data_IF_014921560901
#
_entry.id   IF_014921560901
#
_cell.length_a   1.000
_cell.length_b   1.000
_cell.length_c   1.000
_cell.angle_alpha   90.00
_cell.angle_beta   90.00
_cell.angle_gamma   90.00
#
_symmetry.space_group_name_H-M   'P 1'
#
loop_
_entity.id
_entity.type
_entity.pdbx_description
1 polymer ?
#
# COMPACT_ATOMS: atom_id res chain seq x y z
N UNK A 1 25.18 3.50 6.68
CA UNK A 1 24.71 3.01 5.44
C UNK A 1 23.08 3.44 5.63
N UNK A 2 22.42 3.85 4.60
CA UNK A 2 21.25 4.07 4.53
C UNK A 2 20.64 2.32 4.85
N UNK A 3 19.92 2.10 5.64
CA UNK A 3 19.04 0.95 5.57
C UNK A 3 17.42 0.98 5.61
N UNK A 4 16.83 -0.06 4.45
CA UNK A 4 15.83 -0.11 3.73
C UNK A 4 14.99 -1.34 4.93
N UNK A 5 13.76 -1.28 5.11
CA UNK A 5 12.84 -2.38 5.59
C UNK A 5 11.41 -1.92 5.33
N UNK A 6 10.67 -3.19 4.62
CA UNK A 6 8.96 -3.83 4.85
C UNK A 6 8.59 -3.06 5.73
N UNK A 7 7.58 -2.46 5.90
CA UNK A 7 6.86 -2.09 7.26
C UNK A 7 5.25 -2.44 7.09
N UNK A 8 4.46 -3.30 7.59
CA UNK A 8 2.95 -3.06 7.19
C UNK A 8 2.77 -2.11 7.65
N UNK A 9 1.50 -0.98 6.99
CA UNK A 9 1.15 0.37 6.80
C UNK A 9 -0.37 0.16 7.51
N UNK A 10 -1.00 -0.92 6.78
CA UNK A 10 -2.30 -0.86 6.89
C UNK A 10 -2.58 -2.74 6.78
N UNK A 11 -3.82 -3.23 7.82
CA UNK A 11 -4.01 -4.76 7.40
C UNK A 11 -5.61 -4.47 6.66
N UNK A 12 -6.00 -4.89 5.93
CA UNK A 12 -7.29 -4.54 5.17
C UNK A 12 -7.85 -6.16 4.86
N UNK A 13 -9.11 -6.29 4.71
CA UNK A 13 -9.64 -7.44 4.04
C UNK A 13 -10.06 -7.17 2.62
N UNK A 14 -9.27 -8.21 1.75
CA UNK A 14 -9.57 -7.63 0.26
C UNK A 14 -10.81 -8.38 -0.21
N UNK A 15 -11.24 -8.24 -0.98
CA UNK A 15 -12.75 -8.66 -1.81
C UNK A 15 -12.03 -10.09 -2.98
N UNK A 16 -11.09 -9.38 -3.52
CA UNK A 16 -10.67 -10.38 -4.47
C UNK A 16 -9.27 -11.34 -3.97
N UNK A 17 -9.29 -11.65 -3.24
CA UNK A 17 -8.34 -12.50 -2.43
C UNK A 17 -9.47 -13.22 -1.65
N UNK A 18 -10.32 -12.91 -0.87
CA UNK A 18 -11.11 -13.38 -0.20
C UNK A 18 -10.63 -13.75 1.60
N UNK A 19 -9.78 -12.76 1.47
CA UNK A 19 -8.60 -12.93 2.73
C UNK A 19 -8.37 -11.42 3.07
N UNK A 20 -7.94 -11.16 4.74
CA UNK A 20 -7.23 -10.01 4.86
C UNK A 20 -5.64 -9.77 4.30
N UNK A 21 -5.44 -9.01 4.30
CA UNK A 21 -4.00 -8.84 2.88
C UNK A 21 -3.17 -7.39 3.95
N UNK A 22 -2.08 -7.66 3.73
CA UNK A 22 -1.32 -6.36 4.84
C UNK A 22 -0.75 -5.60 3.75
N UNK A 23 -1.08 -4.53 3.60
CA UNK A 23 -0.25 -3.39 2.80
C UNK A 23 0.82 -2.99 3.27
N UNK A 24 2.03 -2.86 2.91
CA UNK A 24 3.33 -2.68 3.05
C UNK A 24 3.94 -1.81 2.23
N UNK A 25 4.80 -0.93 2.90
CA UNK A 25 5.53 -0.04 2.82
C UNK A 25 7.15 0.02 2.78
N UNK A 26 8.13 -0.03 1.37
CA UNK A 26 9.51 -0.14 1.64
C UNK A 26 9.88 1.25 2.32
N UNK A 27 10.56 1.48 3.71
CA UNK A 27 10.71 2.22 3.97
C UNK A 27 12.75 2.85 4.33
N UNK A 28 12.91 3.63 3.71
CA UNK A 28 14.17 3.51 3.92
C UNK A 28 14.38 4.97 5.13
N UNK A 29 15.73 4.67 5.94
CA UNK A 29 15.83 5.39 7.13
C UNK A 29 17.09 5.74 6.89
N UNK A 30 17.53 6.92 6.89
CA UNK A 30 18.74 7.77 6.99
C UNK A 30 19.72 6.91 7.80
N UNK A 31 21.02 6.90 7.16
CA UNK A 31 22.54 6.13 7.74
C UNK A 31 22.56 6.89 8.95
N UNK A 32 22.11 7.98 9.47
CA UNK A 32 22.69 8.86 10.48
C UNK A 32 20.75 9.14 11.21
N UNK A 33 20.39 9.03 12.60
CA UNK A 33 19.21 9.99 12.87
C UNK A 33 19.25 11.09 12.52
N UNK A 34 19.40 12.10 11.41
CA UNK A 34 19.10 13.41 11.41
C UNK A 34 17.46 13.73 11.72
N UNK A 35 17.49 14.85 12.81
CA UNK A 35 15.85 15.17 13.19
C UNK A 35 15.02 16.13 11.55
N UNK A 36 16.64 16.53 10.87
CA UNK A 36 16.29 17.04 9.00
C UNK A 36 15.47 16.25 8.46
N UNK A 37 15.59 14.80 8.37
CA UNK A 37 15.65 13.91 7.35
C UNK A 37 14.66 12.92 7.72
N UNK A 38 13.55 12.93 7.23
CA UNK A 38 12.52 11.91 7.89
C UNK A 38 12.79 10.68 6.75
N UNK A 39 11.92 9.52 7.52
CA UNK A 39 12.26 7.85 6.32
C UNK A 39 11.38 8.62 5.27
N UNK A 40 11.83 7.99 4.26
CA UNK A 40 11.19 8.10 2.78
C UNK A 40 10.30 6.53 2.53
N UNK A 41 9.44 6.72 1.79
CA UNK A 41 8.74 5.71 1.10
C UNK A 41 9.51 5.74 -0.15
N UNK A 42 9.79 4.43 -0.46
CA UNK A 42 10.55 4.07 -1.62
C UNK A 42 8.95 3.44 -2.65
N UNK A 43 8.44 2.28 -1.92
CA UNK A 43 7.86 1.45 -2.66
C UNK A 43 6.50 0.85 -1.90
N UNK A 44 5.74 0.70 -2.66
CA UNK A 44 4.26 -0.02 -1.91
C UNK A 44 4.05 -1.36 -2.38
N UNK A 45 3.67 -2.24 -1.25
CA UNK A 45 3.40 -3.32 -1.87
C UNK A 45 2.14 -4.38 -1.19
N UNK A 46 0.98 -5.53 -1.81
CA UNK A 46 0.41 -5.89 -0.85
C UNK A 46 0.96 -7.53 -0.30
N UNK A 47 1.05 -8.34 0.84
CA UNK A 47 1.71 -9.26 1.01
C UNK A 47 1.05 -10.64 -0.06
N UNK A 48 -0.32 -10.05 -0.93
CA UNK A 48 -0.61 -11.06 -1.69
C UNK A 48 -0.44 -10.71 -3.08
N UNK A 49 -0.08 -9.91 -3.62
CA UNK A 49 -0.26 -9.44 -4.80
C UNK A 49 1.08 -10.37 -5.52
N UNK A 50 1.53 -11.26 -5.19
CA UNK A 50 2.17 -12.35 -6.55
C UNK A 50 1.11 -13.06 -6.65
N UNK A 51 0.28 -13.63 -5.32
CA UNK A 51 -0.91 -15.00 -5.74
C UNK A 51 -1.86 -14.09 -6.46
N UNK A 52 -2.61 -12.33 -6.67
CA UNK A 52 -3.32 -12.11 -7.66
C UNK A 52 -3.16 -12.61 -9.24
N UNK A 53 -1.46 -13.14 -9.40
CA UNK A 53 -1.12 -13.47 -10.71
C UNK A 53 -2.33 -14.56 -10.96
N UNK A 54 -2.47 -15.26 -10.34
CA UNK A 54 -3.20 -16.98 -10.50
C UNK A 54 -4.85 -16.83 -10.00
N UNK A 55 -5.55 -15.83 -10.11
CA UNK A 55 -6.70 -15.23 -10.45
C UNK A 55 -7.28 -14.88 -11.70
N UNK A 56 -8.31 -14.92 -12.35
CA UNK A 56 -8.84 -14.84 -13.67
C UNK A 56 -9.35 -13.61 -13.51
N UNK A 57 -8.67 -12.59 -12.69
CA UNK A 57 -9.60 -11.29 -12.93
C UNK A 57 -8.10 -10.36 -12.90
N UNK A 58 -7.59 -9.08 -13.24
CA UNK A 58 -6.61 -7.85 -13.15
C UNK A 58 -6.54 -7.85 -11.47
N UNK A 59 -5.34 -7.86 -10.81
CA UNK A 59 -5.21 -7.34 -9.74
C UNK A 59 -5.56 -5.52 -9.14
N UNK A 60 -4.73 -4.77 -8.79
CA UNK A 60 -4.72 -3.74 -8.29
C UNK A 60 -3.88 -2.77 -8.03
N UNK A 61 -3.69 -1.72 -8.05
CA UNK A 61 -2.32 -1.49 -7.86
C UNK A 61 -1.57 -1.21 -6.86
N UNK A 62 -1.69 -2.21 -5.56
CA UNK A 62 -1.26 -2.22 -4.86
C UNK A 62 -0.61 -4.35 -5.17
N UNK A 63 -0.98 -4.50 -6.06
CA UNK A 63 -0.34 -6.01 -6.86
C UNK A 63 0.48 -5.80 -7.72
N UNK A 64 0.87 -4.13 -7.70
CA UNK A 64 1.41 -3.57 -9.11
C UNK A 64 1.00 -3.83 -10.76
N UNK A 65 -0.52 -4.62 -10.89
CA UNK A 65 -0.81 -5.22 -12.22
C UNK A 65 -1.84 -4.13 -12.60
N UNK A 66 -2.64 -3.53 -11.87
CA UNK A 66 -3.90 -2.53 -12.43
C UNK A 66 -3.87 -1.36 -11.70
N UNK A 67 -2.66 0.02 -12.34
CA UNK A 67 -2.56 1.40 -11.67
C UNK A 67 -4.02 2.04 -11.23
N UNK A 68 -4.73 2.18 -11.95
CA UNK A 68 -6.43 2.55 -12.27
C UNK A 68 -7.63 1.94 -11.25
N UNK A 69 -6.95 0.90 -10.38
CA UNK A 69 -8.06 0.07 -9.54
C UNK A 69 -7.12 -0.05 -8.07
N UNK A 70 -7.67 1.19 -6.96
CA UNK A 70 -7.48 0.69 -5.66
C UNK A 70 -8.58 0.57 -4.62
N UNK A 71 -8.49 -0.85 -3.99
CA UNK A 71 -9.57 -1.44 -3.32
C UNK A 71 -9.68 -0.76 -2.27
N UNK A 72 -8.43 -0.14 -1.54
CA UNK A 72 -8.58 -0.15 -0.40
C UNK A 72 -8.99 2.05 -0.10
N UNK A 73 -9.04 2.79 -1.18
CA UNK A 73 -9.59 3.82 -1.09
C UNK A 73 -10.79 4.22 -0.52
N UNK A 74 -11.10 4.61 0.34
CA UNK A 74 -12.42 5.10 1.64
C UNK A 74 -13.01 5.68 0.21
N UNK A 75 -14.44 5.35 0.55
CA UNK A 75 -15.72 6.31 -0.69
C UNK A 75 -15.22 7.66 -0.02
N UNK A 76 -15.64 8.46 -0.99
CA UNK A 76 -15.37 10.42 -0.34
C UNK A 76 -16.45 10.29 -0.08
N UNK A 77 -16.57 11.16 1.32
CA UNK A 77 -17.77 11.05 2.06
C UNK A 77 -17.88 12.57 1.18
N UNK A 78 -18.75 13.07 0.60
CA UNK A 78 -19.11 13.86 -0.49
C UNK A 78 -19.69 15.05 0.90
N UNK A 79 -18.33 16.01 1.64
CA UNK A 79 -18.59 17.28 2.46
C UNK A 79 -19.94 17.69 1.90
N UNK A 80 -21.26 17.94 2.78
CA UNK A 80 -22.24 18.81 2.48
C UNK A 80 -22.07 20.25 2.26
N UNK A 81 -22.08 20.61 0.87
CA UNK A 81 -22.11 21.65 0.49
C UNK A 81 -22.73 22.96 1.82
N UNK A 82 -21.29 23.29 2.38
CA UNK A 82 -21.66 24.91 2.98
C UNK A 82 -22.84 25.66 2.41
N UNK A 83 -23.78 25.56 2.78
CA UNK A 83 -25.35 26.85 2.56
C UNK A 83 -25.11 27.92 3.22
#
# INVERSE_FOLDING_TARGET
MAYRNWEVIKISYCERAGEEVALEAEIVYPATFLPEQAPRIMAHRCSRGLACNSFHQPGCCWSGTNPGYDPFKEPEVEKPAAK
#
